data_IF_774227185209
#
_entry.id   IF_774227185209
#
_cell.length_a   1.000
_cell.length_b   1.000
_cell.length_c   1.000
_cell.angle_alpha   90.00
_cell.angle_beta   90.00
_cell.angle_gamma   90.00
#
_symmetry.space_group_name_H-M   'P 1'
#
loop_
_entity.id
_entity.type
_entity.pdbx_description
1 polymer ?
#
# COMPACT_ATOMS: atom_id res chain seq x y z
N UNK A 1 -8.35 10.94 2.30
CA UNK A 1 -8.66 9.55 1.83
C UNK A 1 -7.63 8.65 3.31
N UNK A 2 -6.28 8.91 3.39
CA UNK A 2 -5.52 8.16 3.96
C UNK A 2 -6.02 7.79 5.78
N UNK A 3 -6.74 8.93 6.07
CA UNK A 3 -7.17 8.47 7.81
C UNK A 3 -8.37 7.20 7.15
N UNK A 4 -8.93 7.21 6.16
CA UNK A 4 -10.13 6.31 6.28
C UNK A 4 -10.38 5.13 5.31
N UNK A 5 -9.26 5.13 4.86
CA UNK A 5 -9.31 3.58 3.95
C UNK A 5 -9.74 2.77 4.15
N UNK A 6 -9.46 2.42 4.91
CA UNK A 6 -9.84 1.35 5.88
C UNK A 6 -11.17 1.14 6.62
N UNK A 7 -12.19 2.10 6.57
CA UNK A 7 -13.03 2.14 7.69
C UNK A 7 -14.03 1.12 6.85
N UNK A 8 -14.21 0.70 5.99
CA UNK A 8 -14.95 -0.52 5.37
C UNK A 8 -14.67 -2.18 6.30
N UNK A 9 -14.20 -2.06 6.84
CA UNK A 9 -13.40 -2.99 7.26
C UNK A 9 -13.94 -3.03 8.33
N UNK A 10 -15.33 -2.51 8.88
CA UNK A 10 -15.97 -2.65 10.26
C UNK A 10 -17.45 -3.45 9.09
N UNK A 11 -17.63 -3.58 8.28
CA UNK A 11 -18.37 -4.09 7.52
C UNK A 11 -17.75 -5.63 7.35
N UNK A 12 -16.77 -5.64 6.67
CA UNK A 12 -16.13 -6.54 6.05
C UNK A 12 -14.93 -6.25 5.77
N UNK A 13 -13.99 -7.51 6.24
CA UNK A 13 -12.42 -7.41 4.89
C UNK A 13 -12.22 -7.60 3.46
N UNK A 14 -13.44 -7.96 2.79
CA UNK A 14 -13.75 -8.76 2.12
C UNK A 14 -14.68 -7.10 1.15
N UNK A 15 -14.30 -6.38 0.08
CA UNK A 15 -14.81 -5.33 -0.63
C UNK A 15 -14.95 -4.22 0.34
N UNK A 16 -13.35 -4.07 1.19
CA UNK A 16 -13.75 -3.02 2.32
C UNK A 16 -13.39 -1.67 1.52
N UNK A 17 -12.38 -1.69 0.38
CA UNK A 17 -12.52 -0.58 -0.50
C UNK A 17 -14.15 -0.02 -0.92
N UNK A 18 -14.67 -0.54 -1.39
CA UNK A 18 -16.26 0.12 -2.23
C UNK A 18 -17.20 -0.06 -1.01
N UNK A 19 -17.16 -1.18 0.06
CA UNK A 19 -17.71 -0.66 1.28
C UNK A 19 -17.49 0.73 2.40
N UNK A 20 -16.22 1.09 1.59
CA UNK A 20 -15.50 2.01 2.77
C UNK A 20 -15.92 3.29 2.01
N UNK A 21 -16.14 3.41 0.58
CA UNK A 21 -16.73 4.09 -0.14
C UNK A 21 -18.09 4.47 -0.18
N UNK A 22 -18.95 3.76 -0.16
CA UNK A 22 -20.58 3.84 0.21
C UNK A 22 -20.47 4.29 1.40
N UNK A 23 -19.93 3.94 2.55
CA UNK A 23 -20.09 4.45 4.08
C UNK A 23 -19.83 5.87 3.78
N UNK A 24 -18.67 5.87 3.43
CA UNK A 24 -17.90 7.55 3.50
C UNK A 24 -18.85 8.64 2.99
N UNK A 25 -19.25 8.50 1.70
CA UNK A 25 -20.12 9.72 0.93
C UNK A 25 -21.14 10.18 1.97
N UNK A 26 -22.23 9.93 2.31
CA UNK A 26 -23.00 10.93 3.63
C UNK A 26 -22.55 11.11 4.60
N UNK A 27 -21.06 10.65 5.22
CA UNK A 27 -20.60 11.45 6.24
C UNK A 27 -20.14 12.21 6.10
N UNK A 28 -18.99 12.27 5.25
CA UNK A 28 -18.33 13.03 4.41
C UNK A 28 -19.06 14.40 4.21
N UNK A 29 -20.25 14.33 2.83
CA UNK A 29 -21.27 15.09 2.70
C UNK A 29 -22.11 16.06 3.96
N UNK A 30 -22.21 15.26 5.02
CA UNK A 30 -23.19 16.14 6.60
C UNK A 30 -21.63 16.26 7.35
N UNK A 31 -20.97 16.49 7.46
CA UNK A 31 -19.67 16.94 7.65
C UNK A 31 -19.43 18.41 7.36
N UNK A 32 -19.94 18.43 6.14
CA UNK A 32 -19.81 19.93 5.24
C UNK A 32 -18.64 20.08 3.94
N UNK A 33 -18.12 18.90 3.66
CA UNK A 33 -16.90 18.61 3.02
C UNK A 33 -17.63 18.92 1.26
N UNK A 34 -16.87 19.65 0.88
CA UNK A 34 -17.15 20.39 -0.85
C UNK A 34 -17.48 19.01 -1.65
N UNK A 35 -18.29 19.13 -2.58
CA UNK A 35 -18.69 17.34 -3.31
C UNK A 35 -18.22 17.25 -3.85
N UNK A 36 -16.78 17.71 -4.79
CA UNK A 36 -15.94 17.62 -5.67
C UNK A 36 -15.03 17.09 -4.35
N UNK A 37 -14.39 17.03 -3.49
CA UNK A 37 -13.84 16.44 -2.46
C UNK A 37 -13.96 14.97 -1.80
N UNK A 38 -15.49 15.15 -1.66
CA UNK A 38 -16.18 14.31 -1.01
C UNK A 38 -15.82 13.29 -2.16
N UNK A 39 -16.30 13.39 -3.64
CA UNK A 39 -16.01 12.49 -4.96
C UNK A 39 -14.37 12.19 -4.80
N UNK A 40 -13.73 12.91 -4.57
CA UNK A 40 -12.05 12.40 -5.05
C UNK A 40 -11.72 11.53 -3.56
N UNK A 41 -12.02 11.53 -2.31
CA UNK A 41 -11.56 10.86 -1.16
C UNK A 41 -12.44 9.28 -1.31
N UNK A 42 -13.79 9.12 -1.61
CA UNK A 42 -14.52 8.27 -2.12
C UNK A 42 -13.77 7.81 -3.16
N UNK A 43 -13.65 7.96 -4.20
CA UNK A 43 -13.16 7.16 -5.42
C UNK A 43 -11.99 6.35 -4.71
N UNK A 44 -10.84 7.37 -3.89
CA UNK A 44 -9.77 6.77 -4.20
C UNK A 44 -9.70 6.02 -3.03
N UNK A 45 -10.73 5.67 -1.99
CA UNK A 45 -10.79 4.98 -1.26
C UNK A 45 -11.67 3.68 -1.59
N UNK A 46 -12.48 3.79 -2.61
CA UNK A 46 -13.42 2.66 -3.20
C UNK A 46 -12.30 1.63 -4.23
N UNK A 47 -11.19 2.07 -4.53
CA UNK A 47 -10.58 1.61 -5.43
C UNK A 47 -8.45 1.77 -5.13
N UNK A 48 -8.57 1.57 -3.97
CA UNK A 48 -7.57 0.90 -3.09
C UNK A 48 -6.70 -0.06 -2.62
N UNK A 49 -7.85 -1.08 -3.32
CA UNK A 49 -7.81 -3.00 -3.13
C UNK A 49 -7.00 -3.18 -4.52
N UNK A 50 -5.76 -4.09 -4.36
CA UNK A 50 -5.37 -4.64 -5.44
C UNK A 50 -6.10 -6.12 -6.19
N UNK A 51 -6.93 -6.31 -5.90
CA UNK A 51 -8.30 -7.39 -6.51
C UNK A 51 -8.98 -6.71 -7.67
N UNK A 52 -9.33 -5.60 -6.90
CA UNK A 52 -10.35 -4.94 -7.38
C UNK A 52 -10.16 -3.24 -8.18
N UNK A 53 -9.33 -2.57 -7.53
CA UNK A 53 -9.11 -1.47 -7.70
C UNK A 53 -8.10 -0.59 -9.10
N UNK A 54 -8.31 0.60 -8.90
CA UNK A 54 -7.60 0.96 -10.39
C UNK A 54 -7.38 2.58 -9.58
N UNK A 55 -6.06 2.69 -9.77
CA UNK A 55 -5.21 3.93 -10.15
C UNK A 55 -5.88 5.23 -10.27
N UNK A 56 -7.01 6.26 -10.33
CA UNK A 56 -7.44 6.91 -11.04
C UNK A 56 -7.10 8.44 -10.71
N UNK A 57 -6.37 8.73 -9.51
CA UNK A 57 -6.26 10.33 -9.28
C UNK A 57 -4.99 10.25 -8.41
N UNK A 58 -4.23 11.78 -8.64
CA UNK A 58 -3.15 11.70 -8.01
C UNK A 58 -3.29 11.48 -6.37
N UNK A 59 -4.48 11.47 -6.22
CA UNK A 59 -4.86 11.17 -4.42
C UNK A 59 -4.83 9.77 -4.30
N UNK A 60 -5.58 8.98 -5.30
CA UNK A 60 -5.55 7.72 -5.37
C UNK A 60 -4.39 6.77 -5.49
N UNK A 61 -3.54 7.52 -6.36
CA UNK A 61 -2.25 6.93 -6.55
C UNK A 61 -0.52 7.45 -4.98
N UNK A 62 -1.04 8.35 -4.26
CA UNK A 62 -0.65 8.62 -3.36
C UNK A 62 -0.95 7.97 -2.55
N UNK A 63 -2.39 7.22 -2.11
CA UNK A 63 -3.20 6.48 -1.11
C UNK A 63 -2.46 5.04 -1.35
N UNK A 64 -2.38 4.74 -2.55
CA UNK A 64 -2.01 3.31 -2.51
C UNK A 64 -0.36 3.23 -2.07
N UNK A 65 0.60 3.77 -2.78
CA UNK A 65 2.07 3.98 -2.41
C UNK A 65 1.79 4.12 -1.04
N UNK A 66 0.95 5.02 -0.35
CA UNK A 66 0.90 4.81 1.39
C UNK A 66 0.45 3.59 2.27
N UNK A 67 -0.21 3.34 1.84
CA UNK A 67 -0.97 2.42 2.22
C UNK A 67 -0.26 0.58 1.68
N UNK A 68 0.19 0.39 0.60
CA UNK A 68 0.75 -0.33 -0.17
C UNK A 68 2.02 -1.01 0.35
N UNK A 69 2.91 0.12 0.12
CA UNK A 69 4.17 -0.02 0.92
C UNK A 69 4.64 -0.27 2.05
N UNK A 70 3.43 0.10 3.06
CA UNK A 70 3.68 0.10 4.65
C UNK A 70 3.48 -1.64 5.15
N UNK A 71 4.45 -1.89 4.81
CA UNK A 71 5.05 -3.31 5.31
C UNK A 71 6.13 -3.13 6.78
N UNK A 72 5.78 -4.05 7.80
CA UNK A 72 6.56 -3.41 9.36
C UNK A 72 6.04 -4.46 10.30
N UNK A 73 7.48 -4.92 11.33
CA UNK A 73 7.93 -5.72 12.33
C UNK A 73 6.30 -5.64 12.92
N UNK A 74 5.91 -4.16 13.01
CA UNK A 74 4.80 -3.81 14.38
C UNK A 74 3.34 -4.48 13.97
N UNK A 75 3.10 -5.32 12.34
CA UNK A 75 1.94 -5.78 12.48
C UNK A 75 2.19 -7.23 12.75
N UNK A 76 3.30 -7.96 13.42
CA UNK A 76 3.49 -8.98 14.54
C UNK A 76 2.61 -8.72 15.75
N UNK A 77 1.35 -9.23 15.96
CA UNK A 77 0.66 -9.43 17.49
C UNK A 77 2.02 -9.75 18.47
N UNK A 78 1.80 -9.36 19.43
CA UNK A 78 2.71 -9.74 20.49
C UNK A 78 4.67 -9.31 20.31
N UNK A 79 4.69 -9.00 19.08
CA UNK A 79 6.49 -9.64 19.34
C UNK A 79 7.58 -10.69 18.97
N UNK A 80 6.51 -11.46 18.59
CA UNK A 80 6.13 -13.39 19.00
C UNK A 80 5.97 -13.46 17.87
N UNK A 81 6.53 -14.07 16.66
CA UNK A 81 6.50 -15.00 14.87
C UNK A 81 5.53 -15.86 15.50
N UNK A 82 4.37 -16.09 14.99
CA UNK A 82 4.33 -17.78 14.32
C UNK A 82 5.40 -18.02 13.52
N UNK A 83 6.59 -19.05 13.93
CA UNK A 83 7.17 -19.36 12.75
C UNK A 83 6.53 -20.50 11.49
N UNK A 84 5.25 -21.07 12.03
CA UNK A 84 4.21 -21.64 11.03
C UNK A 84 3.43 -20.96 9.64
N UNK A 85 3.59 -19.18 10.22
CA UNK A 85 3.00 -18.81 9.37
C UNK A 85 3.64 -17.88 8.45
N UNK A 86 3.87 -18.27 7.48
CA UNK A 86 4.29 -17.05 6.38
C UNK A 86 4.23 -15.39 6.44
N UNK A 87 3.05 -14.92 7.01
CA UNK A 87 2.77 -13.59 7.06
C UNK A 87 3.55 -13.00 8.60
N UNK A 88 3.21 -13.32 9.50
CA UNK A 88 3.76 -13.55 10.23
C UNK A 88 5.69 -13.46 9.88
N UNK A 89 6.67 -14.15 9.70
CA UNK A 89 7.57 -14.45 9.44
C UNK A 89 8.02 -13.27 8.35
N UNK A 90 7.65 -13.27 7.30
CA UNK A 90 8.21 -12.00 6.35
C UNK A 90 7.87 -10.73 7.14
N UNK A 91 6.99 -10.23 7.90
CA UNK A 91 6.78 -9.17 8.22
C UNK A 91 7.61 -8.96 9.87
N UNK A 92 7.75 -10.20 10.53
CA UNK A 92 8.73 -9.91 11.83
C UNK A 92 10.25 -9.49 10.78
N UNK A 93 10.57 -10.28 10.13
CA UNK A 93 11.76 -10.57 9.20
C UNK A 93 12.27 -8.85 8.49
N UNK A 94 11.63 -7.90 8.63
CA UNK A 94 11.84 -6.29 7.54
C UNK A 94 11.59 -5.34 9.11
N UNK A 95 13.23 -5.39 9.13
CA UNK A 95 13.42 -4.39 10.61
C UNK A 95 13.75 -2.73 9.86
N UNK A 96 13.33 -2.44 9.00
CA UNK A 96 13.27 -0.99 8.46
C UNK A 96 12.82 -1.08 7.19
N UNK A 97 11.78 -0.29 6.60
CA UNK A 97 11.21 0.05 5.78
C UNK A 97 11.28 1.79 5.10
N UNK A 98 11.34 1.93 4.28
CA UNK A 98 11.69 3.25 4.03
C UNK A 98 10.87 3.94 2.39
N UNK A 99 10.47 4.41 2.61
CA UNK A 99 9.70 5.09 0.95
C UNK A 99 10.13 6.46 0.86
N UNK A 100 11.39 6.61 -0.34
CA UNK A 100 11.99 8.04 -0.87
C UNK A 100 11.15 8.55 -1.93
N UNK A 101 11.60 9.80 -2.06
CA UNK A 101 11.08 10.54 -3.97
C UNK A 101 12.03 11.38 -3.98
N UNK A 102 12.54 10.60 -5.66
CA UNK A 102 14.04 11.82 -6.00
C UNK A 102 12.84 11.93 -7.17
N UNK A 103 12.55 13.24 -6.56
CA UNK A 103 12.24 14.12 -8.21
C UNK A 103 13.08 14.42 -9.63
N UNK A 104 13.83 14.53 -9.14
CA UNK A 104 15.24 14.78 -10.00
C UNK A 104 15.14 13.14 -11.33
N UNK A 105 15.26 11.99 -10.37
CA UNK A 105 15.17 11.36 -11.03
C UNK A 105 14.19 10.52 -11.32
N UNK A 106 13.08 11.29 -11.26
CA UNK A 106 11.58 11.10 -11.28
C UNK A 106 11.64 9.48 -10.76
N UNK A 107 11.93 8.80 -9.65
CA UNK A 107 11.73 8.00 -8.98
C UNK A 107 11.15 7.92 -7.35
N UNK A 108 9.70 6.98 -7.08
CA UNK A 108 10.02 6.67 -5.74
C UNK A 108 10.58 5.19 -5.30
N UNK A 109 11.16 5.26 -4.29
CA UNK A 109 12.02 4.23 -4.19
C UNK A 109 11.70 3.73 -2.25
N UNK A 110 10.96 2.27 -2.42
CA UNK A 110 10.50 1.73 -1.37
C UNK A 110 11.76 0.54 -0.78
N UNK A 111 12.26 0.89 0.11
CA UNK A 111 13.82 0.56 1.02
C UNK A 111 13.62 -0.86 1.94
N UNK A 112 13.44 -1.78 2.02
CA UNK A 112 13.66 -2.92 3.01
C UNK A 112 15.04 -3.28 3.53
N UNK A 113 14.68 -3.34 5.06
CA UNK A 113 16.29 -4.03 5.12
C UNK A 113 15.27 -5.22 6.24
N UNK A 114 15.94 -6.65 5.42
CA UNK A 114 15.21 -7.81 6.29
C UNK A 114 16.01 -8.64 6.95
N UNK A 115 15.89 -9.52 7.92
CA UNK A 115 16.73 -10.12 8.50
C UNK A 115 16.28 -11.71 8.17
N UNK A 116 17.82 -12.77 8.81
CA UNK A 116 17.59 -14.34 8.23
C UNK A 116 16.10 -14.65 8.25
N UNK A 117 15.36 -14.36 9.15
CA UNK A 117 14.42 -15.52 9.44
C UNK A 117 12.47 -15.37 8.29
N UNK A 118 12.96 -14.89 6.89
CA UNK A 118 12.64 -14.87 5.89
C UNK A 118 13.37 -14.56 4.75
N UNK A 119 13.01 -15.37 3.62
CA UNK A 119 13.80 -15.18 2.14
C UNK A 119 12.95 -14.11 1.78
N UNK A 120 13.92 -13.28 0.41
CA UNK A 120 12.97 -12.58 -0.63
C UNK A 120 11.82 -12.93 -1.48
N UNK A 121 11.77 -14.23 -1.60
CA UNK A 121 11.31 -14.85 -2.09
C UNK A 121 9.38 -15.58 -1.73
N UNK A 122 10.02 -15.29 0.13
CA UNK A 122 8.75 -15.38 0.66
C UNK A 122 8.00 -14.28 1.07
N UNK A 123 8.54 -12.98 0.91
CA UNK A 123 8.20 -11.74 0.76
C UNK A 123 7.60 -11.38 -0.43
N UNK A 124 7.94 -11.51 -1.89
CA UNK A 124 7.46 -11.26 -3.20
C UNK A 124 6.22 -12.10 -3.13
N UNK A 125 5.98 -13.73 -2.66
CA UNK A 125 5.20 -14.57 -2.64
C UNK A 125 3.51 -14.01 -2.20
N UNK A 126 3.69 -12.78 -1.12
CA UNK A 126 2.59 -11.92 -0.45
C UNK A 126 2.47 -10.97 -0.47
N UNK A 127 3.72 -10.02 -1.22
CA UNK A 127 3.66 -9.00 -1.21
C UNK A 127 3.71 -8.52 -2.39
N UNK A 128 3.64 -9.65 -3.63
CA UNK A 128 3.77 -9.07 -4.85
C UNK A 128 2.63 -8.01 -5.57
N UNK A 129 1.54 -8.65 -5.40
CA UNK A 129 0.30 -7.51 -5.74
C UNK A 129 0.66 -6.58 -5.19
N UNK A 130 0.77 -6.30 -3.90
CA UNK A 130 0.77 -4.81 -3.39
C UNK A 130 1.87 -4.10 -4.06
N UNK A 131 2.90 -4.75 -4.39
CA UNK A 131 3.99 -3.90 -5.11
C UNK A 131 3.69 -3.57 -6.72
N UNK A 132 2.93 -4.31 -7.27
CA UNK A 132 2.56 -4.13 -8.67
C UNK A 132 1.85 -3.08 -8.24
N UNK A 133 0.75 -2.97 -7.64
CA UNK A 133 -0.16 -1.67 -7.50
C UNK A 133 0.84 -0.27 -7.08
N UNK A 134 1.69 -0.22 -6.75
CA UNK A 134 2.52 0.68 -6.19
C UNK A 134 2.98 0.82 -7.71
N UNK A 135 3.69 0.28 -8.34
CA UNK A 135 4.14 0.31 -9.68
C UNK A 135 3.17 1.10 -10.59
N UNK A 136 2.15 0.58 -10.68
CA UNK A 136 1.10 1.20 -11.14
C UNK A 136 0.52 2.64 -10.85
N UNK A 137 0.73 3.16 -9.59
CA UNK A 137 0.79 4.00 -9.07
C UNK A 137 1.84 5.21 -9.15
N UNK A 138 2.76 4.91 -9.06
CA UNK A 138 4.11 5.60 -9.25
C UNK A 138 3.93 6.05 -11.44
N UNK A 139 3.92 5.26 -12.01
CA UNK A 139 3.27 5.13 -13.47
C UNK A 139 2.43 6.67 -13.42
N UNK A 140 1.35 6.21 -12.89
CA UNK A 140 0.10 7.13 -13.07
C UNK A 140 0.69 8.51 -12.51
N UNK A 141 1.40 9.00 -11.54
CA UNK A 141 2.53 10.50 -10.85
C UNK A 141 3.03 10.36 -12.00
N UNK A 142 3.80 9.78 -13.52
CA UNK A 142 4.73 10.09 -13.99
C UNK A 142 6.17 9.70 -13.72
N UNK A 143 6.31 8.68 -12.42
CA UNK A 143 7.62 8.03 -11.87
C UNK A 143 7.60 6.61 -11.99
N UNK A 144 9.08 5.82 -11.47
CA UNK A 144 9.08 4.96 -11.76
C UNK A 144 9.11 4.21 -10.17
N UNK A 145 8.98 3.00 -10.00
CA UNK A 145 8.85 2.97 -8.60
C UNK A 145 9.93 1.96 -8.60
N UNK A 146 10.75 2.11 -7.70
CA UNK A 146 11.67 1.08 -6.97
C UNK A 146 11.99 0.13 -6.14
N UNK A 147 12.14 -0.98 -5.62
CA UNK A 147 12.01 -1.98 -4.89
C UNK A 147 13.55 -2.04 -4.30
N UNK A 148 13.90 -2.20 -2.96
CA UNK A 148 15.35 -2.38 -2.78
C UNK A 148 14.83 -3.34 -1.39
N UNK A 149 15.79 -4.29 -1.73
CA UNK A 149 15.73 -5.08 -0.06
C UNK A 149 17.35 -5.84 0.00
N UNK A 150 18.01 -5.13 1.62
CA UNK A 150 18.61 -5.10 2.16
C UNK A 150 20.24 -4.48 0.30
N UNK A 151 19.90 -3.49 0.36
CA UNK A 151 20.36 -2.70 -0.51
C UNK A 151 20.99 -3.37 -1.72
N UNK A 152 19.88 -4.27 -2.44
CA UNK A 152 20.39 -4.73 -3.66
C UNK A 152 18.58 -4.15 -4.12
N UNK A 153 18.50 -4.62 -5.71
CA UNK A 153 17.36 -3.52 -6.72
C UNK A 153 17.13 -4.83 -7.10
N UNK A 154 15.65 -5.18 -6.90
CA UNK A 154 14.57 -6.14 -6.76
C UNK A 154 13.94 -6.38 -8.37
N UNK A 155 13.30 -4.81 -8.79
CA UNK A 155 12.66 -4.85 -9.92
C UNK A 155 12.95 -4.01 -10.96
N UNK A 156 14.66 -4.17 -10.82
CA UNK A 156 15.47 -3.21 -11.42
C UNK A 156 15.17 -3.42 -13.06
N UNK A 157 14.76 -4.16 -13.88
CA UNK A 157 14.55 -4.09 -15.14
C UNK A 157 13.30 -3.81 -15.38
N UNK A 158 13.33 -2.84 -16.50
CA UNK A 158 12.04 -1.95 -17.29
C UNK A 158 11.82 -3.00 -18.73
N UNK A 159 10.62 -3.38 -18.79
CA UNK A 159 10.20 -4.63 -20.51
C UNK A 159 9.93 -3.10 -21.05
#
# INVERSE_FOLDING_TARGET
AGWVHDVGNSINRHEHGPNGAVLLYPILREAGMEINDVVEVITAVGNHEEESGTVSSAVSAALVIADKSDAHKSRVRNGKPDLTDVHDRVNFSIQKNNVTVDRKKHIIRQELQMNGSSSVLEYLSIYLPRILMCEQACEFLGQRFELNINDRPVNNQIS
#
